data_IF_083020476971
#
_entry.id   IF_083020476971
#
_cell.length_a   1.000
_cell.length_b   1.000
_cell.length_c   1.000
_cell.angle_alpha   90.00
_cell.angle_beta   90.00
_cell.angle_gamma   90.00
#
_symmetry.space_group_name_H-M   'P 1'
#
loop_
_entity.id
_entity.type
_entity.pdbx_description
1 polymer ?
#
# COMPACT_ATOMS: atom_id res chain seq x y z
N UNK A 1 24.52 12.75 -9.81
CA UNK A 1 23.75 11.87 -8.86
C UNK A 1 24.59 11.61 -7.56
N UNK A 2 26.03 11.34 -7.16
CA UNK A 2 26.49 10.66 -6.34
C UNK A 2 26.28 11.85 -5.22
N UNK A 3 27.10 13.14 -5.41
CA UNK A 3 26.95 14.02 -4.40
C UNK A 3 25.41 14.10 -3.87
N UNK A 4 24.55 14.35 -4.87
CA UNK A 4 23.09 14.64 -4.39
C UNK A 4 22.41 13.25 -3.75
N UNK A 5 23.08 11.97 -3.30
CA UNK A 5 22.84 10.92 -3.08
C UNK A 5 23.74 10.94 -1.69
N UNK A 6 24.71 11.38 -1.32
CA UNK A 6 25.05 11.85 -0.14
C UNK A 6 24.51 12.73 0.59
N UNK A 7 24.03 13.68 0.10
CA UNK A 7 23.49 15.08 0.48
C UNK A 7 22.22 13.93 1.29
N UNK A 8 21.36 13.75 0.19
CA UNK A 8 20.40 12.95 0.72
C UNK A 8 20.08 12.23 1.54
N UNK A 9 21.30 11.03 2.06
CA UNK A 9 20.79 10.13 2.45
C UNK A 9 22.38 10.57 3.90
N UNK A 10 22.96 11.16 3.97
CA UNK A 10 23.88 11.70 5.26
C UNK A 10 23.27 11.99 6.59
N UNK A 11 22.05 11.85 6.61
CA UNK A 11 21.69 12.57 7.99
C UNK A 11 21.42 10.73 8.51
N UNK A 12 20.13 9.99 7.29
CA UNK A 12 20.29 8.11 7.36
C UNK A 12 21.70 7.39 8.20
N UNK A 13 23.02 8.31 7.23
CA UNK A 13 24.22 7.41 7.70
C UNK A 13 24.76 8.08 8.86
N UNK A 14 24.57 9.22 9.73
CA UNK A 14 24.97 9.66 11.04
C UNK A 14 24.39 8.52 12.14
N UNK A 15 23.29 8.18 11.61
CA UNK A 15 22.23 7.25 12.92
C UNK A 15 23.37 6.07 13.14
N UNK A 16 24.29 5.55 12.67
CA UNK A 16 25.42 4.82 13.50
C UNK A 16 26.49 6.00 13.94
N UNK A 17 26.60 6.04 14.82
CA UNK A 17 27.06 6.41 15.76
C UNK A 17 27.97 5.27 16.08
N UNK A 18 29.09 5.18 16.50
CA UNK A 18 30.10 4.29 17.51
C UNK A 18 29.91 5.73 18.68
N UNK A 19 29.17 5.35 19.65
CA UNK A 19 28.61 6.26 20.92
C UNK A 19 29.94 5.73 22.08
N UNK A 20 30.79 6.53 22.95
CA UNK A 20 31.19 7.61 23.48
C UNK A 20 30.38 8.28 24.68
N UNK A 21 29.13 7.82 25.13
CA UNK A 21 28.71 9.00 25.81
C UNK A 21 27.52 10.12 25.38
N UNK A 22 26.64 9.59 25.85
CA UNK A 22 25.01 10.69 26.23
C UNK A 22 24.44 10.95 25.16
N UNK A 23 23.07 10.10 25.34
CA UNK A 23 21.49 10.37 23.92
C UNK A 23 20.91 11.83 24.22
N UNK A 24 20.77 12.73 23.43
CA UNK A 24 19.80 12.87 23.25
C UNK A 24 18.66 12.18 23.09
N UNK A 25 17.63 12.15 23.58
CA UNK A 25 16.40 11.47 23.65
C UNK A 25 15.51 12.04 22.30
N UNK A 26 15.03 11.05 21.27
CA UNK A 26 14.61 11.38 20.34
C UNK A 26 13.50 10.80 20.34
N UNK A 27 12.46 10.80 21.07
CA UNK A 27 11.28 9.93 20.79
C UNK A 27 10.65 9.83 19.43
N UNK A 28 10.30 9.08 18.70
CA UNK A 28 9.38 8.59 17.61
C UNK A 28 9.95 8.37 16.48
N UNK A 29 11.33 7.45 16.45
CA UNK A 29 11.47 6.55 15.40
C UNK A 29 12.49 5.33 15.96
N UNK A 30 10.79 4.61 16.38
CA UNK A 30 11.38 3.29 16.83
C UNK A 30 10.28 2.52 16.53
N UNK A 31 10.30 2.28 15.13
CA UNK A 31 9.66 1.26 14.15
C UNK A 31 10.07 0.80 12.97
N UNK A 32 11.71 1.02 13.39
CA UNK A 32 12.82 -0.34 12.06
C UNK A 32 12.92 -1.36 13.07
N UNK A 33 12.67 -2.51 12.06
CA UNK A 33 13.95 -3.75 12.53
C UNK A 33 15.31 -3.95 13.08
N UNK A 34 15.71 -3.82 14.30
CA UNK A 34 16.85 -3.77 14.21
C UNK A 34 17.13 -4.87 13.97
N UNK A 35 18.11 -5.04 13.05
CA UNK A 35 18.87 -6.56 12.92
C UNK A 35 20.38 -6.59 13.62
N UNK A 36 20.23 -7.14 14.51
CA UNK A 36 21.79 -7.19 15.29
C UNK A 36 22.99 -7.61 14.52
N UNK A 37 23.63 -7.32 14.25
CA UNK A 37 24.58 -7.68 13.41
C UNK A 37 25.43 -6.71 12.23
N UNK A 38 26.46 -6.29 12.28
CA UNK A 38 27.56 -5.17 11.73
C UNK A 38 26.18 -5.49 10.29
N UNK A 39 25.19 -4.79 9.93
CA UNK A 39 24.11 -4.56 8.88
C UNK A 39 24.66 -2.89 8.33
N UNK A 40 25.10 -3.42 6.85
CA UNK A 40 24.45 -2.33 6.22
C UNK A 40 23.90 -1.60 5.93
N UNK A 41 23.75 -0.31 5.84
CA UNK A 41 22.66 0.84 5.22
C UNK A 41 21.66 0.18 4.72
N UNK A 42 20.10 0.19 5.09
CA UNK A 42 19.25 -0.57 4.01
C UNK A 42 19.14 0.15 2.81
N UNK A 43 19.70 1.58 2.86
CA UNK A 43 19.74 2.00 1.78
C UNK A 43 21.02 1.76 0.49
N UNK A 44 21.69 0.66 1.05
CA UNK A 44 22.73 0.12 -0.01
C UNK A 44 22.13 -1.59 -0.67
N UNK A 45 21.04 -1.87 0.00
CA UNK A 45 20.23 -2.88 -0.88
C UNK A 45 19.50 -2.55 -1.89
N UNK A 46 19.30 -1.23 -1.88
CA UNK A 46 18.37 -0.74 -3.11
C UNK A 46 19.40 -0.45 -4.33
N UNK A 47 18.88 -0.96 -5.82
CA UNK A 47 19.73 -0.73 -6.54
C UNK A 47 19.25 0.89 -7.37
N UNK A 48 20.74 0.95 -7.47
CA UNK A 48 21.23 2.16 -8.26
C UNK A 48 20.22 3.41 -9.09
N UNK A 49 19.65 2.26 -9.68
CA UNK A 49 18.49 3.40 -10.74
C UNK A 49 17.63 3.39 -9.93
N UNK A 50 17.06 2.73 -8.74
CA UNK A 50 16.09 3.10 -7.81
C UNK A 50 16.46 4.50 -7.48
N UNK A 51 17.37 4.52 -6.85
CA UNK A 51 17.99 5.87 -6.31
C UNK A 51 17.84 6.96 -6.85
N UNK A 52 18.54 7.13 -7.92
CA UNK A 52 18.26 8.12 -9.43
C UNK A 52 17.14 9.01 -9.30
N UNK A 53 15.94 8.02 -9.36
CA UNK A 53 14.43 7.65 -9.77
C UNK A 53 13.90 8.86 -8.36
N UNK A 54 14.79 8.29 -7.01
CA UNK A 54 14.24 8.93 -5.93
C UNK A 54 15.21 10.38 -5.68
N UNK A 55 16.15 10.42 -6.29
CA UNK A 55 17.00 11.83 -6.33
C UNK A 55 15.94 12.68 -7.18
N UNK A 56 15.97 12.26 -8.25
CA UNK A 56 15.54 13.50 -8.96
C UNK A 56 13.70 13.49 -8.97
N UNK A 57 13.23 12.95 -8.03
CA UNK A 57 11.76 13.42 -7.59
C UNK A 57 11.28 14.12 -6.06
N UNK A 58 12.40 13.36 -5.01
CA UNK A 58 12.10 13.78 -3.88
C UNK A 58 13.70 14.47 -3.23
N UNK A 59 15.10 14.89 -3.91
CA UNK A 59 15.89 15.72 -3.29
C UNK A 59 15.78 16.56 -2.03
N UNK A 60 14.52 17.02 -1.95
CA UNK A 60 14.39 17.60 -0.62
C UNK A 60 13.22 17.51 0.18
N UNK A 61 12.95 16.54 0.05
CA UNK A 61 11.83 15.33 0.95
C UNK A 61 12.34 14.20 1.35
N UNK A 62 13.31 13.99 2.36
CA UNK A 62 14.13 12.96 2.61
C UNK A 62 13.43 11.49 3.43
N UNK A 63 12.62 11.87 4.15
CA UNK A 63 11.11 11.43 4.54
C UNK A 63 10.55 10.72 3.54
N UNK A 64 10.43 11.13 2.60
CA UNK A 64 9.62 10.29 1.23
C UNK A 64 10.52 9.34 0.88
N UNK A 65 11.72 9.94 0.14
CA UNK A 65 13.04 8.91 0.07
C UNK A 65 12.88 7.69 0.94
N UNK A 66 12.88 7.88 1.87
CA UNK A 66 13.58 6.55 2.92
C UNK A 66 12.25 5.68 2.77
N UNK A 67 10.78 6.71 3.09
CA UNK A 67 9.41 5.60 2.81
C UNK A 67 9.44 4.72 1.62
N UNK A 68 9.76 5.31 0.43
CA UNK A 68 9.57 4.43 -0.71
C UNK A 68 10.96 3.68 -0.59
N UNK A 69 12.55 4.15 -0.25
CA UNK A 69 13.80 2.61 -0.43
C UNK A 69 13.17 1.71 0.89
N UNK A 70 12.23 2.01 1.68
CA UNK A 70 11.46 1.01 3.06
C UNK A 70 10.63 0.02 1.64
N UNK A 71 9.76 0.47 1.45
CA UNK A 71 8.53 -0.27 0.15
C UNK A 71 9.42 -0.60 -0.91
N UNK A 72 10.38 -0.49 -1.02
CA UNK A 72 10.96 -0.94 -2.25
C UNK A 72 11.59 -2.57 -1.75
N UNK A 73 12.08 -2.32 -0.46
CA UNK A 73 12.92 -3.26 0.19
C UNK A 73 11.52 -4.32 0.54
N UNK A 74 10.75 -3.80 1.30
CA UNK A 74 9.64 -4.65 1.40
C UNK A 74 8.56 -5.17 0.32
N UNK A 75 8.52 -5.09 -0.77
CA UNK A 75 7.70 -5.68 -1.96
C UNK A 75 8.71 -6.11 -2.99
N UNK A 76 10.12 -6.10 -3.12
CA UNK A 76 11.02 -6.14 -4.41
C UNK A 76 10.37 -5.26 -5.40
N UNK A 77 10.29 -3.97 -5.46
CA UNK A 77 9.86 -3.17 -6.40
C UNK A 77 10.72 -2.71 -7.46
N UNK A 78 10.27 -3.41 -8.78
CA UNK A 78 11.13 -2.88 -10.43
C UNK A 78 11.05 -1.24 -10.15
N UNK A 79 12.09 -0.85 -10.73
CA UNK A 79 12.05 0.45 -10.87
C UNK A 79 10.38 1.33 -11.53
N UNK A 80 9.96 0.28 -13.16
CA UNK A 80 8.79 0.74 -13.07
C UNK A 80 7.75 0.60 -11.72
N UNK A 81 7.68 -0.47 -11.44
CA UNK A 81 6.44 -0.43 -10.47
C UNK A 81 7.22 0.88 -9.15
N UNK A 82 8.26 1.45 -8.72
CA UNK A 82 8.81 2.54 -8.30
C UNK A 82 7.58 3.61 -8.58
N UNK A 83 8.03 3.94 -10.28
CA UNK A 83 8.22 5.03 -10.90
C UNK A 83 5.98 5.06 -10.57
N UNK A 84 5.09 4.17 -10.93
CA UNK A 84 4.40 4.00 -10.95
C UNK A 84 3.79 4.47 -9.58
N UNK A 85 4.09 3.92 -8.34
CA UNK A 85 3.99 4.36 -7.18
C UNK A 85 3.68 5.58 -6.73
N UNK A 86 5.12 6.10 -7.14
CA UNK A 86 5.41 7.93 -6.87
C UNK A 86 3.83 8.47 -7.44
N UNK A 87 3.93 8.08 -8.94
CA UNK A 87 3.16 8.95 -9.59
C UNK A 87 1.75 8.97 -9.05
N UNK A 88 1.25 7.86 -8.49
CA UNK A 88 0.02 7.67 -7.75
C UNK A 88 -0.36 8.21 -6.38
N UNK A 89 1.32 8.99 -6.11
CA UNK A 89 0.81 9.95 -4.80
C UNK A 89 1.17 8.72 -3.84
N UNK A 90 1.29 7.55 -3.44
CA UNK A 90 1.66 6.32 -2.65
C UNK A 90 1.79 7.02 -1.08
N UNK A 91 2.47 8.03 -0.75
CA UNK A 91 3.10 8.37 0.31
C UNK A 91 1.79 9.23 1.10
N UNK A 92 1.36 9.71 0.10
CA UNK A 92 0.35 10.88 0.82
C UNK A 92 -1.48 9.93 1.12
N UNK A 93 -1.52 8.65 0.92
CA UNK A 93 -2.85 8.26 0.45
C UNK A 93 -2.48 6.92 1.48
N UNK A 94 -1.57 6.18 1.40
CA UNK A 94 -1.49 4.93 2.24
C UNK A 94 -1.38 5.46 4.11
N UNK A 95 -2.57 4.11 4.86
CA UNK A 95 -2.80 4.34 5.97
C UNK A 95 -3.86 5.70 6.41
N UNK A 96 -4.27 6.14 5.30
CA UNK A 96 -5.04 7.26 5.70
C UNK A 96 -6.98 7.18 5.07
N UNK A 97 -7.18 5.60 4.58
CA UNK A 97 -8.13 5.28 4.79
C UNK A 97 -9.22 5.63 6.08
N UNK A 98 -10.49 6.17 5.84
CA UNK A 98 -11.39 6.02 7.03
C UNK A 98 -12.09 5.34 6.93
N UNK A 99 -11.81 3.87 8.19
CA UNK A 99 -12.08 2.97 8.57
C UNK A 99 -12.93 2.43 10.13
N UNK A 100 -13.51 1.67 10.33
CA UNK A 100 -13.82 1.15 11.19
C UNK A 100 -13.07 0.12 12.44
N UNK A 101 -11.93 0.06 11.66
CA UNK A 101 -11.09 -1.26 11.98
C UNK A 101 -10.80 -1.23 13.39
N UNK A 102 -10.69 0.05 13.70
CA UNK A 102 -10.50 -0.52 15.32
C UNK A 102 -11.05 -0.35 16.30
N UNK A 103 -12.78 -0.30 16.15
CA UNK A 103 -13.85 -0.70 16.75
C UNK A 103 -14.48 -1.94 16.31
N UNK A 104 -13.45 -2.64 15.05
CA UNK A 104 -14.48 -3.99 14.49
C UNK A 104 -13.23 -5.32 14.86
N UNK A 105 -12.47 -4.77 14.89
CA UNK A 105 -10.98 -5.49 14.30
C UNK A 105 -10.30 -5.38 16.42
N UNK A 106 -9.42 -6.77 16.73
CA UNK A 106 -8.33 -6.42 17.77
C UNK A 106 -7.26 -5.78 17.31
N UNK A 107 -6.53 -5.76 18.24
CA UNK A 107 -5.17 -4.95 18.01
C UNK A 107 -4.45 -6.11 18.07
N UNK A 108 -3.36 -6.50 17.14
CA UNK A 108 -2.71 -5.67 16.28
C UNK A 108 -3.42 -5.32 15.01
N UNK A 109 -4.08 -6.45 14.49
CA UNK A 109 -5.20 -6.78 13.72
C UNK A 109 -5.79 -5.57 12.83
N UNK A 110 -6.28 -4.09 13.56
CA UNK A 110 -6.41 -3.34 13.28
C UNK A 110 -5.72 -2.36 12.81
N UNK A 111 -4.69 -2.35 13.71
CA UNK A 111 -3.17 -1.29 13.11
C UNK A 111 -2.96 -1.57 11.79
N UNK A 112 -2.87 -2.93 11.90
CA UNK A 112 -1.98 -3.31 10.32
C UNK A 112 -3.12 -3.47 8.98
N UNK A 113 -4.37 -3.55 9.40
CA UNK A 113 -5.47 -3.24 8.21
C UNK A 113 -5.68 -1.23 7.68
N UNK A 114 -5.81 -0.94 9.33
CA UNK A 114 -5.74 0.69 8.92
C UNK A 114 -4.09 1.16 8.10
N UNK A 115 -3.14 0.55 8.63
CA UNK A 115 -1.46 0.54 7.28
C UNK A 115 -1.85 0.56 5.93
N UNK A 116 -2.55 -0.35 5.87
CA UNK A 116 -2.37 -1.49 4.26
C UNK A 116 -3.63 -0.27 3.25
N UNK A 117 -4.29 0.22 4.20
CA UNK A 117 -5.49 0.77 3.39
C UNK A 117 -5.53 1.75 2.87
N UNK A 118 -5.80 2.57 1.38
CA UNK A 118 -5.59 3.34 0.96
C UNK A 118 -6.42 4.38 0.73
N UNK A 119 -6.80 5.78 0.67
CA UNK A 119 -8.12 6.94 0.08
C UNK A 119 -7.01 7.89 -0.74
N UNK A 120 -7.61 7.65 -1.39
CA UNK A 120 -8.47 7.13 -2.62
C UNK A 120 -7.39 5.92 -3.13
N UNK A 121 -8.41 5.00 -3.49
CA UNK A 121 -7.35 4.06 -4.74
C UNK A 121 -7.65 4.70 -5.75
N UNK A 122 -6.65 4.60 -6.92
CA UNK A 122 -6.27 4.61 -8.28
C UNK A 122 -6.62 3.40 -9.09
N UNK A 123 -7.99 3.99 -9.56
CA UNK A 123 -8.27 2.84 -10.48
C UNK A 123 -8.26 3.44 -11.58
N UNK A 124 -7.97 4.64 -12.07
CA UNK A 124 -7.50 5.26 -13.41
C UNK A 124 -6.87 5.06 -14.20
N UNK A 125 -5.49 4.45 -13.69
CA UNK A 125 -4.40 4.21 -14.22
C UNK A 125 -4.46 2.77 -15.11
N UNK A 126 -5.66 1.68 -14.87
CA UNK A 126 -6.44 0.90 -15.58
C UNK A 126 -6.93 1.38 -16.46
N UNK A 127 -7.09 2.59 -16.93
CA UNK A 127 -7.80 3.22 -18.27
C UNK A 127 -9.48 3.11 -17.71
N UNK A 128 -9.81 3.19 -16.73
CA UNK A 128 -10.90 3.25 -16.18
C UNK A 128 -11.48 4.69 -16.44
N UNK A 129 -12.49 4.81 -17.16
CA UNK A 129 -13.49 5.78 -17.57
C UNK A 129 -14.57 5.99 -16.35
N UNK A 130 -14.90 7.58 -16.07
CA UNK A 130 -15.95 8.27 -15.03
C UNK A 130 -17.52 7.68 -15.44
N UNK A 131 -17.34 7.43 -17.17
CA UNK A 131 -18.69 7.06 -17.88
C UNK A 131 -18.85 5.43 -17.92
N UNK A 132 -18.07 4.36 -17.19
CA UNK A 132 -18.40 3.11 -18.12
C UNK A 132 -19.07 2.66 -16.48
N UNK A 133 -20.16 1.60 -17.13
CA UNK A 133 -20.87 0.88 -16.20
C UNK A 133 -20.79 -0.14 -15.37
N UNK A 134 -21.18 -0.29 -14.45
CA UNK A 134 -20.41 -1.05 -13.14
C UNK A 134 -19.97 -2.78 -13.96
N UNK A 135 -20.60 -3.42 -15.08
CA UNK A 135 -20.32 -4.54 -15.67
C UNK A 135 -18.84 -4.07 -16.75
N UNK A 136 -18.63 -3.25 -16.99
CA UNK A 136 -17.52 -2.60 -18.30
C UNK A 136 -16.44 -2.13 -16.75
N UNK A 137 -16.80 -1.97 -15.99
CA UNK A 137 -15.82 -1.55 -14.80
C UNK A 137 -14.99 -3.38 -14.15
N UNK A 138 -16.00 -3.88 -13.99
CA UNK A 138 -15.38 -5.35 -13.92
C UNK A 138 -14.86 -5.87 -14.75
N UNK A 139 -15.15 -6.01 -15.91
CA UNK A 139 -14.42 -6.62 -16.56
C UNK A 139 -13.21 -6.52 -17.26
N UNK A 140 -12.94 -4.56 -17.08
CA UNK A 140 -11.51 -3.66 -17.32
C UNK A 140 -10.74 -4.63 -16.04
N UNK A 141 -11.46 -4.60 -14.53
CA UNK A 141 -10.79 -4.65 -13.31
C UNK A 141 -9.58 -6.64 -13.58
N UNK A 142 -10.90 -7.43 -14.67
CA UNK A 142 -10.29 -8.38 -14.53
C UNK A 142 -9.43 -8.84 -15.36
N UNK A 143 -9.62 -8.21 -16.52
CA UNK A 143 -8.21 -7.95 -17.31
C UNK A 143 -7.18 -7.23 -16.98
N UNK A 144 -7.26 -6.65 -15.81
CA UNK A 144 -6.17 -5.81 -15.54
C UNK A 144 -5.75 -6.53 -13.94
N UNK A 145 -6.13 -7.38 -13.88
CA UNK A 145 -5.80 -8.36 -12.41
C UNK A 145 -4.54 -7.73 -11.96
N UNK A 146 -3.54 -7.66 -12.45
CA UNK A 146 -2.17 -7.86 -11.82
C UNK A 146 -1.66 -6.68 -11.66
N UNK A 147 -2.41 -5.57 -11.82
CA UNK A 147 -2.42 -3.82 -11.71
C UNK A 147 -3.15 -3.71 -10.44
N UNK A 148 -4.34 -4.19 -10.68
CA UNK A 148 -5.35 -4.17 -9.29
C UNK A 148 -4.85 -4.74 -8.73
N UNK A 149 -4.48 -5.91 -8.34
CA UNK A 149 -3.51 -6.34 -7.18
C UNK A 149 -2.30 -5.85 -6.62
N UNK A 150 -1.86 -4.69 -7.66
CA UNK A 150 -0.29 -3.88 -7.16
C UNK A 150 -1.34 -2.94 -6.63
N UNK A 151 -2.46 -1.85 -7.32
CA UNK A 151 -2.78 -1.43 -6.41
C UNK A 151 -3.46 -1.40 -5.01
N UNK A 152 -4.03 -2.63 -4.69
CA UNK A 152 -4.65 -2.98 -3.66
C UNK A 152 -3.26 -3.46 -2.72
N UNK A 153 -2.23 -3.75 -3.02
CA UNK A 153 -1.12 -3.99 -2.41
C UNK A 153 -0.74 -5.15 -1.83
N UNK A 154 0.21 -5.65 -1.06
CA UNK A 154 0.85 -6.60 -0.71
C UNK A 154 -0.25 -7.67 0.52
N UNK A 155 -0.41 -9.13 -0.16
CA UNK A 155 -0.88 -9.83 0.76
C UNK A 155 -2.35 -10.11 0.27
N UNK A 156 -2.67 -8.98 -1.02
CA UNK A 156 -4.16 -9.77 -1.15
C UNK A 156 -3.77 -10.98 -2.12
N UNK A 157 -4.63 -11.56 -2.16
CA UNK A 157 -4.98 -12.78 -3.48
C UNK A 157 -6.16 -12.85 -4.04
N UNK A 158 -6.31 -12.51 -4.95
CA UNK A 158 -7.46 -12.86 -5.79
C UNK A 158 -8.26 -14.26 -5.93
N UNK A 159 -9.50 -14.56 -5.68
CA UNK A 159 -10.29 -15.64 -5.50
C UNK A 159 -10.80 -15.66 -7.04
N UNK A 160 -11.92 -14.30 -6.92
CA UNK A 160 -12.60 -14.65 -7.96
C UNK A 160 -13.47 -13.21 -8.46
N UNK A 161 -14.54 -13.22 -9.27
CA UNK A 161 -15.49 -12.29 -9.88
C UNK A 161 -16.70 -12.90 -9.57
N UNK A 162 -17.73 -12.43 -9.29
CA UNK A 162 -19.15 -12.62 -9.17
C UNK A 162 -19.28 -13.99 -8.78
N UNK A 163 -18.52 -13.89 -7.15
CA UNK A 163 -18.37 -15.23 -6.22
C UNK A 163 -20.03 -15.28 -5.71
N UNK A 164 -20.73 -16.82 -6.09
CA UNK A 164 -21.81 -17.39 -6.42
C UNK A 164 -22.12 -17.26 -4.56
N UNK A 165 -22.93 -16.64 -3.69
CA UNK A 165 -22.98 -16.85 -2.57
C UNK A 165 -24.29 -17.52 -2.26
N UNK A 166 -24.81 -18.53 -1.42
CA UNK A 166 -26.36 -18.97 -1.57
C UNK A 166 -26.46 -18.94 0.11
N UNK A 167 -27.84 -17.94 0.06
CA UNK A 167 -28.24 -17.60 1.51
C UNK A 167 -29.95 -18.08 1.88
N UNK A 168 -29.69 -19.15 2.59
CA UNK A 168 -31.22 -19.66 2.05
C UNK A 168 -31.53 -20.15 0.95
N UNK A 169 -32.72 -19.53 0.16
CA UNK A 169 -33.40 -20.12 -1.04
C UNK A 169 -33.17 -18.66 -2.13
N UNK A 170 -32.26 -18.00 -1.52
CA UNK A 170 -31.94 -16.97 -2.30
C UNK A 170 -30.03 -16.82 -2.69
N UNK A 171 -29.81 -16.01 -3.92
CA UNK A 171 -28.44 -17.05 -4.38
C UNK A 171 -27.89 -15.06 -4.56
N UNK A 172 -27.03 -14.53 -4.37
CA UNK A 172 -26.35 -13.63 -3.99
C UNK A 172 -24.85 -13.80 -4.90
N UNK A 173 -24.47 -12.89 -5.24
CA UNK A 173 -22.72 -12.64 -6.24
C UNK A 173 -22.11 -11.30 -5.43
N UNK A 174 -20.88 -12.08 -4.90
CA UNK A 174 -20.18 -10.98 -4.79
C UNK A 174 -19.09 -10.35 -6.10
N UNK A 175 -19.63 -9.37 -6.40
CA UNK A 175 -18.78 -8.83 -7.34
C UNK A 175 -16.55 -9.26 -7.69
N UNK A 176 -16.35 -8.95 -6.21
CA UNK A 176 -14.88 -9.31 -6.45
C UNK A 176 -14.57 -9.95 -4.94
N UNK A 177 -13.96 -10.85 -4.96
CA UNK A 177 -13.95 -11.82 -3.89
C UNK A 177 -11.75 -11.94 -3.33
N UNK A 178 -11.05 -11.11 -2.52
CA UNK A 178 -10.09 -11.49 -2.33
C UNK A 178 -9.43 -12.34 -1.19
N UNK A 179 -8.78 -12.39 -0.80
CA UNK A 179 -7.89 -13.32 0.42
C UNK A 179 -6.93 -12.62 0.87
N UNK A 180 -6.94 -12.08 2.31
CA UNK A 180 -5.62 -11.19 2.88
C UNK A 180 -5.03 -11.95 3.21
N UNK A 181 -3.48 -12.54 2.99
CA UNK A 181 -2.86 -13.64 3.41
C UNK A 181 -2.40 -13.28 4.83
N UNK A 182 -1.96 -12.18 5.21
CA UNK A 182 -1.17 -11.26 6.30
C UNK A 182 -2.50 -10.79 7.64
N UNK A 183 -4.06 -10.73 7.09
CA UNK A 183 -4.95 -10.73 7.94
C UNK A 183 -5.62 -11.49 8.23
N UNK A 184 -5.53 -12.64 7.39
CA UNK A 184 -6.36 -13.82 7.84
C UNK A 184 -7.98 -13.88 7.19
N UNK A 185 -8.34 -12.93 6.37
CA UNK A 185 -9.16 -12.69 6.27
C UNK A 185 -10.06 -12.37 5.23
N UNK A 186 -10.88 -12.58 4.37
CA UNK A 186 -11.77 -12.55 3.07
C UNK A 186 -12.11 -11.18 3.29
N UNK A 187 -11.76 -10.49 1.88
CA UNK A 187 -11.87 -9.02 1.67
C UNK A 187 -13.09 -8.73 0.78
N UNK A 188 -14.23 -8.24 0.87
CA UNK A 188 -15.32 -8.53 -0.21
C UNK A 188 -15.16 -6.88 -0.65
N UNK A 189 -15.15 -6.99 -1.88
CA UNK A 189 -15.56 -5.27 -2.43
C UNK A 189 -16.79 -5.38 -3.84
N UNK A 190 -17.08 -4.50 -3.63
CA UNK A 190 -18.48 -4.31 -4.15
C UNK A 190 -18.11 -2.90 -5.27
N UNK A 191 -18.63 -3.34 -6.54
CA UNK A 191 -18.05 -2.57 -7.00
C UNK A 191 -19.60 -1.22 -7.37
N UNK A 192 -19.34 -0.07 -7.75
CA UNK A 192 -20.63 1.06 -8.01
C UNK A 192 -19.87 1.46 -9.10
N UNK A 193 -20.95 2.15 -10.09
CA UNK A 193 -20.30 3.40 -10.92
C UNK A 193 -20.87 4.44 -10.97
N UNK A 194 -21.73 4.35 -9.41
CA UNK A 194 -22.41 5.80 -8.91
C UNK A 194 -21.90 6.27 -7.79
N UNK A 195 -22.21 7.59 -7.10
CA UNK A 195 -21.72 7.96 -6.59
C UNK A 195 -22.37 7.34 -5.08
N UNK A 196 -22.01 6.97 -3.80
CA UNK A 196 -21.77 6.41 -2.72
C UNK A 196 -22.90 6.69 -2.08
N UNK A 197 -24.37 6.08 -1.66
CA UNK A 197 -25.53 5.71 -1.00
C UNK A 197 -25.36 5.05 0.07
N UNK A 198 -25.97 5.25 1.44
CA UNK A 198 -25.84 4.47 2.46
C UNK A 198 -26.73 3.12 2.01
N UNK A 199 -27.66 2.92 1.38
CA UNK A 199 -27.86 1.28 1.03
C UNK A 199 -27.08 0.77 0.25
N UNK A 200 -25.91 1.16 -0.23
CA UNK A 200 -24.51 0.60 -0.39
C UNK A 200 -24.04 -0.26 0.53
N UNK A 201 -24.02 -0.34 1.95
CA UNK A 201 -23.32 -0.67 2.83
C UNK A 201 -24.03 -1.65 3.46
N UNK A 202 -25.71 -1.60 3.45
CA UNK A 202 -26.41 -2.76 3.33
C UNK A 202 -25.97 -3.91 2.49
N UNK A 203 -26.50 -3.93 1.46
CA UNK A 203 -25.51 -4.69 0.99
C UNK A 203 -23.99 -5.76 1.17
N UNK A 204 -23.12 -4.81 1.31
CA UNK A 204 -22.12 -5.66 1.90
C UNK A 204 -22.37 -5.67 2.97
N UNK A 205 -22.91 -5.16 4.40
CA UNK A 205 -23.07 -5.78 5.76
C UNK A 205 -24.23 -7.63 5.09
N UNK A 206 -24.61 -7.78 4.43
CA UNK A 206 -25.37 -8.99 3.98
C UNK A 206 -24.74 -10.11 3.82
N UNK A 207 -23.72 -9.90 3.54
CA UNK A 207 -22.06 -10.48 2.66
C UNK A 207 -21.82 -11.01 3.80
#
# INVERSE_FOLDING_TARGET
YIKRFYILYSNAMKISPQVEGKSPQISNISNYPQVEGNSEPLIFSVPWGHHKLLIDKFLKAPEKVMFYVQKIIENNWSRTVLDWQIDSNLYERQGKAISNFKRTLPTPQSDLAQQITKDPYVIDIMGVRQEMQERELEEHLDSHISKYLLELGKGFTYYGHKVHLRVGNEDFYIDQLFYHVRLHCYVVIELKATAFKPEHIGQLNFY
#
